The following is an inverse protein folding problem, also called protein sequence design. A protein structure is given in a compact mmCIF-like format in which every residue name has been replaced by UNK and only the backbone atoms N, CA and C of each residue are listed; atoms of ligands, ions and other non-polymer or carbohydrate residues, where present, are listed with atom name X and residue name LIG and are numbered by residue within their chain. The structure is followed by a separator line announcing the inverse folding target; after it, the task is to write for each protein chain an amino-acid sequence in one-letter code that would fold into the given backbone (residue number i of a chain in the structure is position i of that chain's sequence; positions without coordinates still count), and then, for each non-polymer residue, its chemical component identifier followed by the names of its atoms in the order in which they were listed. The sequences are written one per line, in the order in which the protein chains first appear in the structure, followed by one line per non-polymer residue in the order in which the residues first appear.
data_IF_004925936947
#
_entry.id   IF_004925936947
#
_cell.length_a   1.000
_cell.length_b   1.000
_cell.length_c   1.000
_cell.angle_alpha   90.00
_cell.angle_beta   90.00
_cell.angle_gamma   90.00
#
_symmetry.space_group_name_H-M   'P 1'
#
loop_
_entity.id
_entity.type
_entity.pdbx_description
1 polymer ?
#
# COMPACT_ATOMS: atom_id res chain seq x y z
N UNK A 1 40.75 51.11 86.99
CA UNK A 1 41.01 49.95 88.01
C UNK A 1 40.07 49.38 87.34
N UNK A 2 40.30 48.34 86.39
CA UNK A 2 38.84 47.35 86.03
C UNK A 2 39.15 46.20 86.50
N UNK A 3 37.77 45.68 87.59
CA UNK A 3 38.03 44.96 88.22
C UNK A 3 37.33 43.15 87.58
N UNK A 4 37.16 43.16 86.51
CA UNK A 4 36.84 42.24 86.16
C UNK A 4 37.20 42.16 84.51
N UNK A 5 37.82 40.72 84.20
CA UNK A 5 38.51 40.15 83.39
C UNK A 5 37.73 40.15 81.79
N UNK A 6 37.80 40.95 80.59
CA UNK A 6 36.81 40.83 79.87
C UNK A 6 36.26 40.16 78.95
N UNK A 7 37.52 39.16 78.92
CA UNK A 7 37.13 37.22 78.46
C UNK A 7 35.79 37.13 79.25
N UNK A 8 35.46 37.35 80.43
CA UNK A 8 34.54 36.36 81.44
C UNK A 8 33.22 37.41 81.03
N UNK A 9 33.18 38.67 80.53
CA UNK A 9 32.27 39.51 80.17
C UNK A 9 31.90 39.12 78.73
N UNK A 10 32.80 38.82 77.32
CA UNK A 10 32.28 38.00 76.31
C UNK A 10 31.89 36.58 76.67
N UNK A 11 32.51 36.04 77.16
CA UNK A 11 31.88 34.40 77.65
C UNK A 11 30.28 34.90 78.12
N UNK A 12 29.86 35.40 79.20
CA UNK A 12 28.52 35.35 79.59
C UNK A 12 27.46 36.02 78.04
N UNK A 13 28.14 37.05 77.41
CA UNK A 13 27.27 37.74 76.85
C UNK A 13 27.05 36.79 75.49
N UNK A 14 27.80 35.74 74.90
CA UNK A 14 27.85 34.51 74.51
C UNK A 14 26.55 33.58 74.64
N UNK A 15 26.62 33.54 76.03
CA UNK A 15 25.47 32.69 76.72
C UNK A 15 24.22 32.48 76.86
N UNK A 16 23.48 33.93 75.82
CA UNK A 16 22.32 34.02 75.90
C UNK A 16 21.75 33.19 74.51
N UNK A 17 22.83 33.00 73.51
CA UNK A 17 22.63 32.48 71.90
C UNK A 17 22.50 30.68 72.21
N UNK A 18 22.21 30.01 73.34
CA UNK A 18 22.78 28.96 73.69
C UNK A 18 23.76 28.54 73.46
N UNK A 19 23.90 27.22 74.10
CA UNK A 19 25.20 26.06 73.11
C UNK A 19 25.45 26.43 71.96
N UNK A 20 26.47 27.06 72.10
CA UNK A 20 26.93 26.66 70.47
C UNK A 20 27.47 24.90 70.79
N UNK A 21 26.35 24.47 70.23
CA UNK A 21 26.61 22.83 70.26
C UNK A 21 27.58 22.45 69.14
N UNK A 22 28.88 23.04 69.75
CA UNK A 22 30.02 22.03 68.91
C UNK A 22 29.46 20.33 68.94
N UNK A 23 28.34 20.16 69.29
CA UNK A 23 27.63 18.64 69.03
C UNK A 23 27.51 18.14 67.51
N UNK A 24 29.68 18.28 66.86
CA UNK A 24 29.75 17.22 65.85
C UNK A 24 29.13 17.19 64.50
N UNK A 25 29.93 17.88 63.60
CA UNK A 25 28.97 18.56 62.57
C UNK A 25 29.15 17.28 61.35
N UNK A 26 29.51 16.21 62.12
CA UNK A 26 29.86 14.61 61.17
C UNK A 26 28.45 14.09 61.21
N UNK A 27 27.04 13.89 61.93
CA UNK A 27 26.40 13.41 61.71
C UNK A 27 25.30 14.67 60.73
N UNK A 28 25.12 16.05 60.61
CA UNK A 28 24.82 16.95 60.30
C UNK A 28 25.34 16.36 58.16
N UNK A 29 26.78 16.63 58.15
CA UNK A 29 27.16 16.22 57.11
C UNK A 29 26.93 14.67 56.10
N UNK A 30 26.61 13.53 57.18
CA UNK A 30 26.27 12.46 56.70
C UNK A 30 24.71 12.62 56.39
N UNK A 31 23.90 13.29 57.05
CA UNK A 31 22.29 13.42 56.53
C UNK A 31 22.51 14.31 55.32
N UNK A 32 23.26 15.09 55.34
CA UNK A 32 23.61 16.15 53.94
C UNK A 32 23.54 15.30 52.67
N UNK A 33 25.01 14.32 53.19
CA UNK A 33 24.93 13.58 51.74
C UNK A 33 24.32 12.41 51.66
N UNK A 34 23.83 11.89 52.67
CA UNK A 34 22.46 11.50 52.33
C UNK A 34 21.14 11.84 51.14
N UNK A 35 20.93 12.83 51.50
CA UNK A 35 19.90 13.63 51.14
C UNK A 35 20.95 14.07 49.61
N UNK A 36 21.99 14.34 49.59
CA UNK A 36 22.51 14.68 48.09
C UNK A 36 22.37 13.16 47.13
N UNK A 37 22.81 11.93 47.80
CA UNK A 37 22.54 11.01 46.89
C UNK A 37 21.56 10.85 46.74
N UNK A 38 20.40 11.02 47.62
CA UNK A 38 19.42 10.44 47.44
C UNK A 38 18.75 11.21 46.31
N UNK A 39 18.68 12.58 46.06
CA UNK A 39 18.16 13.47 45.34
C UNK A 39 19.23 13.74 43.86
N UNK A 40 20.53 13.26 43.63
CA UNK A 40 21.60 12.73 42.61
C UNK A 40 20.34 11.89 41.98
N UNK A 41 19.85 10.44 42.93
CA UNK A 41 19.44 9.39 42.23
C UNK A 41 18.42 9.77 41.60
N UNK A 42 17.58 10.56 42.16
CA UNK A 42 16.25 10.93 41.49
C UNK A 42 16.24 11.89 40.19
N UNK A 43 17.52 12.30 40.14
CA UNK A 43 17.78 12.95 38.50
C UNK A 43 18.00 12.32 37.70
N UNK A 44 19.40 11.30 38.27
CA UNK A 44 19.84 10.36 36.72
C UNK A 44 18.39 9.18 37.09
N UNK A 45 17.53 8.87 37.30
CA UNK A 45 16.15 8.45 37.17
C UNK A 45 15.55 9.16 36.37
N UNK A 46 15.42 10.29 36.53
CA UNK A 46 14.63 11.32 35.94
C UNK A 46 15.32 11.19 34.19
N UNK A 47 16.48 11.42 34.23
CA UNK A 47 17.53 11.52 33.05
C UNK A 47 17.31 10.53 32.45
N UNK A 48 17.49 9.11 32.83
CA UNK A 48 17.55 7.69 32.49
C UNK A 48 16.44 6.96 31.88
N UNK A 49 15.03 7.57 32.76
CA UNK A 49 13.97 8.02 32.37
C UNK A 49 14.04 8.39 31.38
N UNK A 50 14.21 7.64 29.87
CA UNK A 50 13.68 7.47 28.88
C UNK A 50 12.31 7.47 28.50
N UNK A 51 11.32 7.80 29.13
CA UNK A 51 10.48 7.90 29.10
C UNK A 51 9.65 7.76 27.09
N UNK A 52 9.98 6.32 26.62
CA UNK A 52 9.41 5.53 25.19
C UNK A 52 7.67 6.31 25.24
N UNK A 53 7.90 7.78 24.24
CA UNK A 53 6.76 8.31 24.07
C UNK A 53 6.15 7.67 22.96
N UNK A 54 5.30 6.63 22.75
CA UNK A 54 4.95 5.15 22.22
C UNK A 54 3.98 6.11 21.02
N UNK A 55 4.25 6.98 20.38
CA UNK A 55 3.33 7.41 19.22
C UNK A 55 2.67 6.05 18.43
N UNK A 56 1.82 6.10 18.42
CA UNK A 56 0.74 4.95 17.63
C UNK A 56 1.07 5.63 16.34
N UNK A 57 1.69 5.24 15.72
CA UNK A 57 2.04 5.85 14.01
C UNK A 57 1.10 4.64 13.32
N UNK A 58 -0.20 5.14 12.97
CA UNK A 58 -0.97 4.66 11.74
C UNK A 58 -0.57 4.89 10.20
N UNK A 59 0.52 3.79 10.77
CA UNK A 59 1.17 3.75 9.14
C UNK A 59 0.29 2.64 8.62
N UNK A 60 -0.29 2.71 7.16
CA UNK A 60 -0.52 1.70 6.43
C UNK A 60 0.62 0.63 5.44
N UNK A 61 0.31 -0.79 5.67
CA UNK A 61 1.20 -1.11 5.29
C UNK A 61 0.95 -0.85 3.56
N UNK A 62 1.16 -0.41 2.67
CA UNK A 62 1.63 -0.42 1.32
C UNK A 62 2.64 -1.27 1.28
N UNK A 63 2.47 -2.26 0.17
CA UNK A 63 2.79 -3.09 -0.81
C UNK A 63 4.76 -2.93 -1.30
N UNK A 64 5.41 -2.82 -0.99
CA UNK A 64 7.30 -2.46 -1.22
C UNK A 64 7.39 -2.40 -2.85
N UNK A 65 6.21 -3.18 -3.19
CA UNK A 65 6.77 -3.22 -4.70
C UNK A 65 5.84 -3.19 -5.44
N UNK A 66 4.82 -2.57 -5.28
CA UNK A 66 3.41 -1.49 -5.39
C UNK A 66 2.42 -2.57 -5.80
N UNK A 67 1.42 -2.26 -6.01
CA UNK A 67 -0.19 -3.17 -6.48
C UNK A 67 0.31 -2.71 -8.33
N UNK A 68 0.23 -4.57 -9.06
CA UNK A 68 0.13 -4.09 -10.39
C UNK A 68 -0.84 -4.76 -10.80
N UNK A 69 -2.23 -3.85 -10.66
CA UNK A 69 -3.39 -4.22 -11.42
C UNK A 69 -3.40 -4.56 -12.89
N UNK A 70 -3.11 -6.02 -13.47
CA UNK A 70 -2.95 -6.44 -15.10
C UNK A 70 -4.15 -6.65 -15.34
N UNK A 71 -4.57 -5.42 -15.96
CA UNK A 71 -6.22 -5.22 -16.74
C UNK A 71 -5.84 -6.19 -18.26
N UNK A 72 -7.09 -6.81 -18.49
CA UNK A 72 -7.46 -7.73 -19.38
C UNK A 72 -7.32 -6.76 -20.95
N UNK A 73 -6.63 -6.26 -22.17
CA UNK A 73 -6.74 -5.78 -23.40
C UNK A 73 -7.80 -5.47 -23.75
N UNK A 74 -8.51 -6.60 -23.61
CA UNK A 74 -9.83 -6.05 -24.20
C UNK A 74 -11.42 -6.92 -23.46
N UNK A 75 -12.40 -6.29 -23.76
CA UNK A 75 -13.47 -6.42 -22.72
C UNK A 75 -13.92 -7.80 -23.61
N UNK A 76 -14.03 -9.20 -22.88
CA UNK A 76 -14.81 -10.26 -23.27
C UNK A 76 -14.85 -11.20 -21.93
N UNK A 77 -15.42 -12.47 -22.30
CA UNK A 77 -15.54 -13.68 -21.25
C UNK A 77 -13.77 -14.48 -21.16
N UNK A 78 -14.10 -14.30 -19.77
CA UNK A 78 -12.63 -15.58 -19.33
C UNK A 78 -13.07 -16.65 -19.42
N UNK A 79 -12.55 -17.22 -20.52
CA UNK A 79 -12.62 -18.79 -20.77
C UNK A 79 -11.68 -19.72 -20.04
N UNK A 80 -10.84 -19.03 -19.55
CA UNK A 80 -9.94 -20.32 -18.12
C UNK A 80 -9.04 -19.37 -17.55
N UNK A 81 -8.79 -19.61 -16.66
CA UNK A 81 -8.02 -18.66 -15.58
C UNK A 81 -7.15 -20.22 -15.23
N UNK A 82 -5.45 -19.64 -15.65
CA UNK A 82 -4.24 -21.09 -15.35
C UNK A 82 -3.74 -20.20 -13.69
N UNK A 83 -4.34 -19.76 -13.16
CA UNK A 83 -3.96 -19.69 -11.61
C UNK A 83 -4.94 -19.45 -10.84
N UNK A 84 -4.45 -19.91 -9.29
CA UNK A 84 -4.95 -20.16 -8.09
C UNK A 84 -4.93 -19.04 -7.17
N UNK A 85 -6.12 -18.31 -6.33
CA UNK A 85 -5.35 -17.22 -5.62
C UNK A 85 -3.98 -17.57 -4.63
N UNK A 86 -3.61 -16.34 -4.26
CA UNK A 86 -2.58 -16.72 -3.63
C UNK A 86 -0.83 -17.61 -4.74
N UNK A 87 -1.09 -18.02 -5.93
CA UNK A 87 -0.04 -18.26 -6.25
C UNK A 87 0.91 -17.13 -6.75
N UNK A 88 2.03 -17.46 -6.69
CA UNK A 88 3.24 -16.92 -7.04
C UNK A 88 3.49 -17.35 -8.53
N UNK A 89 3.32 -16.11 -9.08
CA UNK A 89 3.30 -16.15 -10.73
C UNK A 89 4.62 -14.99 -10.75
N UNK A 90 5.42 -15.39 -12.13
CA UNK A 90 6.51 -14.75 -12.80
C UNK A 90 6.20 -13.93 -14.01
N UNK A 91 6.91 -12.63 -14.15
CA UNK A 91 6.94 -11.72 -15.24
C UNK A 91 6.88 -12.82 -16.77
N UNK A 92 5.61 -12.66 -17.19
CA UNK A 92 5.03 -13.49 -18.58
C UNK A 92 4.70 -14.81 -18.25
N UNK A 93 4.35 -15.16 -17.53
CA UNK A 93 3.62 -16.42 -17.13
C UNK A 93 1.91 -16.30 -17.78
N UNK A 94 1.17 -16.95 -18.50
CA UNK A 94 0.22 -17.02 -18.49
C UNK A 94 -0.61 -16.96 -17.24
N UNK A 95 -1.55 -15.81 -17.22
CA UNK A 95 -2.24 -16.03 -16.36
C UNK A 95 -3.68 -16.71 -16.43
N UNK A 96 -4.06 -16.54 -17.95
CA UNK A 96 -5.30 -16.38 -17.90
C UNK A 96 -5.80 -16.55 -19.45
N UNK A 97 -6.97 -17.20 -20.56
CA UNK A 97 -7.47 -17.00 -21.92
C UNK A 97 -8.59 -15.82 -21.37
N UNK A 98 -8.33 -14.78 -22.57
CA UNK A 98 -9.78 -14.15 -22.20
C UNK A 98 -10.33 -14.34 -23.94
N UNK A 99 -11.51 -14.80 -24.33
CA UNK A 99 -12.05 -14.63 -25.09
C UNK A 99 -12.40 -13.73 -25.22
N UNK A 100 -12.19 -12.44 -26.46
CA UNK A 100 -12.96 -11.77 -26.70
C UNK A 100 -13.65 -12.08 -27.76
N UNK A 101 -15.19 -11.89 -27.18
CA UNK A 101 -16.28 -11.83 -28.72
C UNK A 101 -15.78 -10.72 -29.42
N UNK A 102 -15.19 -10.87 -30.74
CA UNK A 102 -15.29 -9.99 -31.50
C UNK A 102 -16.76 -9.54 -31.76
N UNK A 103 -17.65 -8.99 -30.96
CA UNK A 103 -18.97 -8.16 -31.76
C UNK A 103 -17.71 -6.82 -32.58
N UNK A 104 -17.54 -7.32 -33.89
CA UNK A 104 -17.71 -6.85 -35.22
C UNK A 104 -19.33 -6.51 -35.07
N UNK A 105 -20.23 -5.30 -35.27
CA UNK A 105 -21.32 -4.68 -35.05
C UNK A 105 -22.25 -5.56 -36.21
N UNK A 106 -21.93 -6.99 -36.47
CA UNK A 106 -22.67 -7.85 -37.27
C UNK A 106 -22.26 -9.16 -37.57
N UNK A 107 -21.34 -9.94 -36.35
CA UNK A 107 -21.52 -11.61 -36.25
C UNK A 107 -22.10 -12.07 -36.29
N UNK A 108 -23.12 -11.78 -36.56
CA UNK A 108 -25.22 -12.42 -37.22
C UNK A 108 -25.15 -12.02 -38.62
N UNK A 109 -25.03 -10.75 -38.86
CA UNK A 109 -25.29 -9.90 -39.58
C UNK A 109 -24.37 -10.21 -41.13
N UNK A 110 -23.01 -10.42 -40.64
CA UNK A 110 -22.07 -11.18 -41.90
C UNK A 110 -21.84 -12.28 -41.95
N UNK A 111 -22.46 -13.60 -41.16
CA UNK A 111 -22.89 -14.68 -41.30
C UNK A 111 -24.28 -15.10 -42.59
N UNK A 112 -24.94 -14.48 -42.34
CA UNK A 112 -26.24 -14.00 -42.80
C UNK A 112 -25.78 -13.41 -44.62
N UNK A 113 -25.44 -12.37 -44.58
CA UNK A 113 -24.81 -11.40 -45.11
C UNK A 113 -23.97 -12.14 -46.13
N UNK A 114 -23.01 -13.10 -45.92
CA UNK A 114 -22.22 -13.98 -46.63
C UNK A 114 -23.13 -14.96 -46.85
N UNK A 115 -23.92 -15.47 -46.40
CA UNK A 115 -25.00 -16.86 -47.55
C UNK A 115 -25.88 -15.85 -48.11
N UNK A 116 -26.26 -15.17 -47.31
CA UNK A 116 -27.14 -14.09 -49.13
C UNK A 116 -26.00 -14.21 -50.54
N UNK A 117 -25.17 -13.39 -50.33
CA UNK A 117 -24.61 -13.28 -51.06
C UNK A 117 -23.91 -14.29 -52.24
N UNK A 118 -23.68 -15.28 -51.54
CA UNK A 118 -23.36 -16.96 -51.83
C UNK A 118 -24.41 -17.29 -52.21
N UNK A 119 -26.09 -17.03 -51.76
CA UNK A 119 -27.23 -17.49 -52.92
C UNK A 119 -27.28 -16.43 -54.27
N UNK A 120 -27.33 -15.22 -53.99
CA UNK A 120 -27.32 -14.56 -54.95
C UNK A 120 -26.53 -14.57 -56.37
N UNK A 121 -25.13 -14.86 -55.90
CA UNK A 121 -23.93 -15.47 -57.17
C UNK A 121 -24.41 -17.10 -57.38
N UNK A 122 -25.02 -17.99 -56.63
CA UNK A 122 -25.67 -19.10 -57.26
C UNK A 122 -26.97 -18.86 -58.23
N UNK A 123 -27.70 -17.92 -58.06
CA UNK A 123 -28.34 -17.58 -58.75
C UNK A 123 -28.30 -16.49 -59.70
N UNK A 124 -27.38 -15.72 -60.42
CA UNK A 124 -27.00 -15.04 -61.32
C UNK A 124 -26.09 -16.19 -62.21
N UNK A 125 -25.30 -17.55 -61.94
CA UNK A 125 -24.58 -17.95 -62.46
C UNK A 125 -26.05 -18.66 -63.13
N UNK A 126 -26.76 -19.32 -62.32
CA UNK A 126 -27.77 -20.08 -62.82
C UNK A 126 -28.48 -19.37 -64.51
N UNK A 127 -29.48 -18.10 -64.25
CA UNK A 127 -29.56 -17.24 -65.37
C UNK A 127 -28.78 -16.83 -66.25
N UNK A 128 -27.20 -16.95 -65.87
CA UNK A 128 -26.36 -16.45 -66.84
C UNK A 128 -26.25 -18.07 -68.06
N UNK A 129 -26.66 -19.10 -67.13
CA UNK A 129 -26.29 -20.33 -68.03
C UNK A 129 -27.85 -20.59 -68.74
N UNK A 130 -28.72 -20.11 -68.50
CA UNK A 130 -30.06 -20.40 -69.39
C UNK A 130 -30.12 -19.57 -70.46
N UNK A 131 -29.68 -18.24 -70.03
CA UNK A 131 -29.64 -17.08 -70.68
C UNK A 131 -28.55 -17.92 -72.02
N UNK A 132 -27.70 -17.96 -71.90
CA UNK A 132 -26.54 -18.91 -72.75
C UNK A 132 -27.29 -19.96 -73.95
N UNK A 133 -27.81 -20.88 -73.07
CA UNK A 133 -28.95 -21.71 -73.82
C UNK A 133 -29.74 -21.13 -74.80
N UNK A 134 -30.01 -20.67 -74.30
CA UNK A 134 -31.53 -19.69 -75.24
C UNK A 134 -30.84 -19.19 -76.48
N UNK A 135 -29.57 -18.14 -76.23
CA UNK A 135 -28.82 -17.76 -77.22
C UNK A 135 -28.48 -19.49 -78.30
N UNK A 136 -28.09 -20.00 -77.76
CA UNK A 136 -27.95 -21.16 -78.58
C UNK A 136 -29.08 -21.50 -79.49
N UNK A 137 -29.92 -21.82 -78.90
CA UNK A 137 -31.23 -22.39 -79.58
C UNK A 137 -32.20 -21.86 -80.71
N UNK A 138 -31.73 -20.55 -80.19
CA UNK A 138 -32.26 -19.02 -80.98
C UNK A 138 -31.18 -19.32 -82.48
N UNK A 139 -29.90 -19.44 -82.33
CA UNK A 139 -29.26 -19.65 -83.90
C UNK A 139 -29.54 -21.05 -84.09
N UNK A 140 -29.26 -22.11 -83.53
CA UNK A 140 -29.81 -23.47 -84.03
C UNK A 140 -31.02 -23.36 -85.35
N UNK A 141 -32.21 -22.77 -84.59
CA UNK A 141 -33.40 -21.97 -85.41
C UNK A 141 -33.04 -21.21 -86.49
N UNK A 142 -32.19 -20.36 -86.18
CA UNK A 142 -31.91 -19.11 -87.85
C UNK A 142 -31.17 -20.00 -88.41
N UNK A 143 -29.99 -20.91 -88.37
CA UNK A 143 -29.54 -21.87 -89.31
C UNK A 143 -30.44 -23.06 -89.57
N UNK A 144 -31.51 -23.72 -89.80
CA UNK A 144 -32.54 -24.16 -90.05
C UNK A 144 -33.07 -23.82 -91.04
N UNK A 145 -33.72 -22.41 -90.88
CA UNK A 145 -34.30 -21.24 -91.34
C UNK A 145 -33.52 -21.02 -93.61
#
# INVERSE_FOLDING_TARGET
MSLFRQEVLQARRNSWLGSISLAQPVRAWVLVSAAVIVAASVVVFLCMGTYAHRSTVTGQLVPIKGLATVMAPATGVVSRLEVSEGQRVKAGQMLGVVTVPRATLGSGDTEAALQHQLRQRGEGLKSSEQAQLQQLDAQEQGLRA
#
